data_IF_568730141586
#
_entry.id   IF_568730141586
#
_cell.length_a   1.000
_cell.length_b   1.000
_cell.length_c   1.000
_cell.angle_alpha   90.00
_cell.angle_beta   90.00
_cell.angle_gamma   90.00
#
_symmetry.space_group_name_H-M   'P 1'
#
loop_
_entity.id
_entity.type
_entity.pdbx_description
1 polymer ?
#
# COMPACT_ATOMS: atom_id res chain seq x y z
N UNK A 1 8.69 5.26 -9.14
CA UNK A 1 8.59 5.63 -7.49
C UNK A 1 8.20 7.41 -7.72
N UNK A 2 7.15 7.56 -7.13
CA UNK A 2 6.73 8.73 -7.36
C UNK A 2 7.76 9.33 -7.08
N UNK A 3 8.34 11.30 -7.85
CA UNK A 3 8.78 12.34 -7.01
C UNK A 3 8.94 12.50 -5.34
N UNK A 4 7.58 12.54 -4.82
CA UNK A 4 7.38 12.77 -3.53
C UNK A 4 8.34 11.77 -2.75
N UNK A 5 8.48 10.75 -2.89
CA UNK A 5 8.17 9.37 -1.94
C UNK A 5 9.60 9.14 -2.41
N UNK A 6 10.61 9.94 -2.81
CA UNK A 6 12.03 9.64 -3.10
C UNK A 6 12.05 10.74 -1.86
N UNK A 7 11.62 11.95 -1.78
CA UNK A 7 11.87 13.03 -0.64
C UNK A 7 11.24 13.24 0.51
N UNK A 8 10.29 12.17 0.80
CA UNK A 8 9.62 12.06 1.67
C UNK A 8 10.83 11.11 2.62
N UNK A 9 11.61 9.72 1.74
CA UNK A 9 12.25 9.09 2.07
C UNK A 9 13.57 9.47 2.66
N UNK A 10 14.23 10.71 1.85
CA UNK A 10 15.53 11.36 2.17
C UNK A 10 15.11 12.27 3.49
N UNK A 11 13.84 12.90 3.37
CA UNK A 11 13.68 13.72 4.52
C UNK A 11 13.04 12.85 5.99
N UNK A 12 12.50 11.38 5.38
CA UNK A 12 12.53 10.52 6.91
C UNK A 12 13.71 9.95 7.39
N UNK A 13 14.86 9.74 6.63
CA UNK A 13 16.16 9.72 7.07
C UNK A 13 16.74 10.57 7.15
N UNK A 14 16.62 12.34 6.89
CA UNK A 14 17.38 13.35 7.81
C UNK A 14 15.97 13.48 9.18
N UNK A 15 14.65 13.01 9.44
CA UNK A 15 14.06 12.91 10.60
C UNK A 15 14.59 11.86 11.34
N UNK A 16 14.97 10.92 11.12
CA UNK A 16 15.12 9.54 11.82
C UNK A 16 16.78 10.02 12.60
N UNK A 17 17.68 10.62 11.74
CA UNK A 17 19.11 11.35 11.99
C UNK A 17 18.82 12.01 13.00
N UNK A 18 17.54 12.44 13.47
CA UNK A 18 17.23 13.74 14.16
C UNK A 18 16.51 13.64 15.64
N UNK A 19 15.78 12.75 15.59
CA UNK A 19 14.92 12.17 16.37
C UNK A 19 15.19 11.00 17.31
N UNK A 20 16.74 9.97 17.14
CA UNK A 20 16.88 9.02 16.96
C UNK A 20 17.41 9.46 18.58
N UNK A 21 15.91 9.55 19.51
CA UNK A 21 16.41 9.43 21.06
C UNK A 21 15.82 7.57 21.88
N UNK A 22 16.51 6.94 22.33
CA UNK A 22 16.39 6.04 22.96
C UNK A 22 16.64 4.58 22.81
N UNK A 23 16.57 3.43 22.98
CA UNK A 23 16.87 1.82 22.78
C UNK A 23 17.21 1.26 21.48
N UNK A 24 18.58 1.46 21.80
CA UNK A 24 19.17 0.71 20.79
C UNK A 24 20.54 0.25 21.94
N UNK A 25 20.82 -0.76 22.39
CA UNK A 25 22.37 -1.16 23.12
C UNK A 25 23.35 -0.87 21.92
N UNK A 26 22.97 -1.04 20.22
CA UNK A 26 23.58 -0.85 19.36
C UNK A 26 23.73 0.65 18.83
N UNK A 27 25.02 1.21 18.54
CA UNK A 27 25.70 2.96 18.47
C UNK A 27 24.76 3.31 17.34
N UNK A 28 24.27 4.19 17.60
CA UNK A 28 23.24 4.99 16.46
C UNK A 28 24.10 5.03 15.62
N UNK A 29 24.82 5.46 14.79
CA UNK A 29 25.96 5.06 13.75
C UNK A 29 26.01 4.03 12.84
N UNK A 30 25.73 2.81 13.81
CA UNK A 30 25.67 0.81 13.19
C UNK A 30 24.41 1.45 12.56
N UNK A 31 23.36 1.83 13.18
CA UNK A 31 21.85 1.83 12.89
C UNK A 31 21.68 2.27 11.72
N UNK A 32 21.94 3.82 11.62
CA UNK A 32 22.10 4.67 10.20
C UNK A 32 22.67 3.38 9.09
N UNK A 33 23.78 3.22 9.15
CA UNK A 33 24.66 2.50 8.26
C UNK A 33 24.05 1.17 7.63
N UNK A 34 23.30 0.66 8.76
CA UNK A 34 23.02 -0.74 8.06
C UNK A 34 21.54 -0.23 7.88
N UNK A 35 20.30 0.74 8.16
CA UNK A 35 19.47 1.44 7.38
C UNK A 35 19.57 2.13 6.04
N UNK A 36 21.18 2.34 5.58
CA UNK A 36 21.49 2.80 4.39
C UNK A 36 21.93 1.05 3.59
N UNK A 37 22.69 0.74 4.06
CA UNK A 37 22.83 -0.33 3.45
C UNK A 37 21.29 -1.57 3.09
N UNK A 38 20.85 -1.88 4.19
CA UNK A 38 19.41 -2.20 3.48
C UNK A 38 18.45 -1.83 2.69
N UNK A 39 18.79 -0.21 2.81
CA UNK A 39 17.76 0.53 1.43
C UNK A 39 18.58 0.29 0.42
N UNK A 40 20.27 0.41 0.08
CA UNK A 40 20.55 0.00 -1.52
C UNK A 40 20.43 -1.02 -1.31
N UNK A 41 20.84 -2.26 -0.57
CA UNK A 41 20.69 -3.59 -0.95
C UNK A 41 20.04 -4.51 0.27
N UNK A 42 18.83 -5.15 -0.40
CA UNK A 42 17.70 -5.79 0.94
C UNK A 42 18.62 -6.76 1.07
N UNK A 43 18.66 -7.25 2.88
CA UNK A 43 18.87 -7.64 3.47
C UNK A 43 20.76 -7.65 4.22
N UNK A 44 21.31 -6.33 3.47
CA UNK A 44 22.80 -6.15 3.83
C UNK A 44 22.68 -5.59 4.86
N UNK A 45 21.67 -4.83 5.57
CA UNK A 45 21.88 -4.23 7.09
C UNK A 45 21.28 -4.97 7.70
N UNK A 46 20.48 -5.85 8.04
CA UNK A 46 20.78 -6.65 8.53
C UNK A 46 21.97 -7.78 8.61
N UNK A 47 22.55 -8.35 7.86
CA UNK A 47 23.54 -9.12 7.94
C UNK A 47 24.94 -8.24 8.52
N UNK A 48 25.03 -7.10 8.16
CA UNK A 48 25.76 -5.64 9.11
C UNK A 48 25.56 -6.18 10.62
N UNK A 49 24.30 -6.69 11.00
CA UNK A 49 23.83 -5.81 12.62
C UNK A 49 23.72 -7.78 12.71
N UNK A 50 24.19 -8.31 12.03
CA UNK A 50 24.62 -9.98 12.38
C UNK A 50 22.83 -11.01 12.68
N UNK A 51 21.41 -10.23 12.14
CA UNK A 51 20.22 -10.32 11.93
C UNK A 51 20.07 -11.06 11.04
N UNK A 52 21.01 -12.60 10.83
CA UNK A 52 20.78 -13.35 9.67
C UNK A 52 19.16 -13.75 9.48
N UNK A 53 18.13 -13.89 9.79
CA UNK A 53 17.56 -14.42 9.70
C UNK A 53 16.87 -13.53 9.13
N UNK A 54 16.34 -12.34 9.97
CA UNK A 54 16.28 -11.53 9.25
C UNK A 54 16.25 -10.95 7.58
N UNK A 55 17.71 -10.86 7.69
CA UNK A 55 18.54 -10.69 6.31
C UNK A 55 17.91 -11.60 5.42
N UNK A 56 17.81 -12.91 5.44
CA UNK A 56 17.32 -14.03 4.71
C UNK A 56 15.66 -13.83 4.51
N UNK A 57 15.14 -13.60 5.66
CA UNK A 57 13.79 -13.50 5.29
C UNK A 57 12.89 -11.96 5.04
N UNK A 58 13.61 -11.00 5.05
CA UNK A 58 13.15 -9.26 4.73
C UNK A 58 14.13 -9.15 3.52
N UNK A 59 14.93 -9.37 3.59
CA UNK A 59 15.79 -9.45 2.85
C UNK A 59 15.75 -10.13 1.57
N UNK A 60 15.03 -11.34 1.79
CA UNK A 60 15.14 -12.64 0.54
C UNK A 60 13.74 -12.02 -0.09
N UNK A 61 12.95 -12.04 0.68
CA UNK A 61 10.99 -11.41 0.11
C UNK A 61 11.10 -10.53 -0.36
N UNK A 62 12.11 -9.15 0.12
CA UNK A 62 12.31 -7.94 -1.02
C UNK A 62 12.40 -7.91 -2.18
N UNK A 63 13.87 -9.10 -2.29
CA UNK A 63 14.70 -9.65 -3.44
C UNK A 63 13.72 -10.25 -4.50
N UNK A 64 12.80 -10.83 -4.19
CA UNK A 64 11.30 -12.13 -4.73
C UNK A 64 10.96 -11.29 -5.23
N UNK A 65 10.20 -10.20 -4.62
CA UNK A 65 9.31 -8.80 -5.24
C UNK A 65 10.02 -7.98 -6.02
N UNK A 66 11.35 -7.52 -5.90
CA UNK A 66 12.06 -6.78 -7.14
C UNK A 66 12.16 -7.94 -8.34
N UNK A 67 12.43 -8.86 -8.25
CA UNK A 67 12.83 -9.57 -9.16
C UNK A 67 11.38 -10.30 -10.31
N UNK A 68 10.77 -10.47 -9.55
CA UNK A 68 9.32 -10.41 -10.28
C UNK A 68 8.94 -8.84 -10.59
N UNK A 69 8.67 -7.60 -9.75
CA UNK A 69 8.20 -6.98 -10.59
C UNK A 69 9.51 -6.66 -12.10
N UNK A 70 10.69 -6.12 -11.58
CA UNK A 70 11.44 -5.98 -12.79
C UNK A 70 11.40 -7.04 -14.07
N UNK A 71 10.86 -8.28 -13.78
CA UNK A 71 10.64 -9.14 -15.14
C UNK A 71 9.62 -8.89 -15.67
N UNK A 72 8.48 -8.61 -14.92
CA UNK A 72 7.06 -8.33 -15.69
C UNK A 72 7.06 -6.55 -16.16
N UNK A 73 7.77 -5.34 -15.75
CA UNK A 73 7.85 -4.14 -15.82
C UNK A 73 9.21 -4.27 -17.40
N UNK A 74 9.64 -5.32 -17.46
CA UNK A 74 10.43 -5.09 -19.02
C UNK A 74 9.76 -5.87 -20.01
N UNK A 75 8.58 -6.47 -19.62
CA UNK A 75 7.31 -6.87 -20.79
C UNK A 75 7.30 -5.58 -21.52
N UNK A 76 7.14 -5.36 -22.61
CA UNK A 76 6.38 -4.40 -24.05
C UNK A 76 4.75 -4.36 -23.26
N UNK A 77 4.48 -5.52 -22.80
CA UNK A 77 2.69 -5.27 -22.09
C UNK A 77 3.03 -4.61 -20.98
N UNK A 78 3.90 -3.91 -20.60
CA UNK A 78 3.77 -3.37 -19.08
C UNK A 78 3.63 -2.27 -19.09
N UNK A 79 1.96 -1.71 -18.53
CA UNK A 79 1.44 -0.41 -18.67
C UNK A 79 2.09 0.72 -17.51
N UNK A 80 3.20 1.66 -17.77
CA UNK A 80 3.61 2.81 -16.69
C UNK A 80 3.38 3.75 -16.75
N UNK A 81 2.13 4.15 -17.11
CA UNK A 81 1.75 5.43 -16.94
C UNK A 81 -0.08 5.27 -17.16
N UNK A 82 -0.26 5.39 -15.57
CA UNK A 82 -2.22 5.15 -14.91
C UNK A 82 -3.15 5.55 -16.36
N UNK A 83 -3.03 6.51 -17.37
CA UNK A 83 -3.52 7.29 -18.22
C UNK A 83 -3.88 5.85 -18.95
N UNK A 84 -2.90 5.01 -19.27
CA UNK A 84 -3.20 3.87 -20.03
C UNK A 84 -3.97 2.76 -19.30
N UNK A 85 -3.96 2.60 -17.57
CA UNK A 85 -5.19 1.63 -17.37
C UNK A 85 -6.08 2.01 -16.96
N UNK A 86 -6.68 3.11 -16.45
CA UNK A 86 -7.64 3.68 -16.09
C UNK A 86 -8.33 5.14 -16.89
N UNK A 87 -9.75 4.38 -16.93
CA UNK A 87 -10.77 5.09 -18.41
C UNK A 87 -12.08 5.74 -17.16
N UNK A 88 -12.26 6.43 -17.17
CA UNK A 88 -13.48 7.21 -16.78
C UNK A 88 -14.38 7.76 -16.96
N UNK A 89 -15.33 7.78 -17.56
CA UNK A 89 -16.60 8.16 -18.00
C UNK A 89 -17.80 8.99 -17.24
N UNK A 90 -18.72 9.75 -17.45
CA UNK A 90 -19.87 10.02 -16.84
C UNK A 90 -20.83 9.43 -17.79
N UNK A 91 -22.18 8.52 -17.40
CA UNK A 91 -22.90 8.11 -17.84
C UNK A 91 -23.91 8.04 -17.08
N UNK A 92 -25.35 7.99 -17.72
CA UNK A 92 -26.39 8.17 -17.68
C UNK A 92 -27.22 6.73 -17.91
N UNK A 93 -27.51 6.95 -16.59
CA UNK A 93 -28.55 5.31 -16.53
C UNK A 93 -29.95 5.43 -15.78
N UNK A 94 -30.91 5.18 -15.99
CA UNK A 94 -32.13 5.36 -15.46
C UNK A 94 -32.43 6.98 -14.90
N UNK A 95 -32.46 7.90 -15.79
CA UNK A 95 -32.04 8.87 -15.41
C UNK A 95 -31.09 9.57 -14.38
N UNK A 96 -30.11 8.64 -14.49
CA UNK A 96 -29.20 9.26 -12.70
C UNK A 96 -27.99 8.96 -13.54
N UNK A 97 -27.28 10.23 -13.01
CA UNK A 97 -25.73 10.13 -13.37
C UNK A 97 -24.81 9.44 -12.41
N UNK A 98 -24.19 8.22 -13.43
CA UNK A 98 -23.44 7.69 -12.60
C UNK A 98 -22.02 7.53 -13.29
N UNK A 99 -20.70 7.32 -12.79
CA UNK A 99 -19.30 7.03 -12.96
C UNK A 99 -19.03 5.59 -13.93
N UNK A 100 -18.59 5.63 -14.90
CA UNK A 100 -17.87 4.23 -15.26
C UNK A 100 -17.17 4.31 -14.93
N UNK A 101 -16.27 3.22 -14.80
CA UNK A 101 -15.05 2.55 -14.89
C UNK A 101 -14.52 2.26 -15.72
N UNK A 102 -13.43 1.68 -16.60
CA UNK A 102 -12.78 1.02 -17.84
C UNK A 102 -11.16 0.81 -17.17
N UNK A 103 -11.22 -0.29 -16.88
CA UNK A 103 -9.27 -0.79 -16.12
C UNK A 103 -8.92 -1.77 -16.92
N UNK A 104 -8.05 -1.06 -17.75
CA UNK A 104 -7.12 -1.87 -19.05
C UNK A 104 -6.06 -2.53 -18.27
N UNK A 105 -5.56 -4.08 -17.55
CA UNK A 105 -5.06 -4.84 -17.27
C UNK A 105 -4.10 -5.74 -18.20
N UNK A 106 -3.22 -5.61 -18.80
CA UNK A 106 -2.14 -6.82 -18.95
C UNK A 106 -1.97 -7.74 -17.52
N UNK A 107 -1.31 -9.26 -17.92
CA UNK A 107 -0.97 -9.76 -16.97
C UNK A 107 0.59 -9.41 -15.81
N UNK A 108 1.05 -8.52 -17.31
CA UNK A 108 2.54 -8.28 -16.94
C UNK A 108 2.68 -6.46 -16.10
N UNK A 109 1.01 -6.00 -16.45
CA UNK A 109 0.57 -5.05 -15.69
C UNK A 109 0.36 -5.44 -14.13
N UNK A 110 -0.38 -5.87 -14.31
CA UNK A 110 -1.24 -6.83 -12.79
C UNK A 110 -0.15 -7.22 -12.09
N UNK A 111 0.57 -8.26 -12.11
CA UNK A 111 1.09 -8.39 -11.25
C UNK A 111 2.53 -7.62 -11.06
N UNK A 112 3.23 -6.89 -12.14
CA UNK A 112 4.24 -5.82 -12.12
C UNK A 112 3.95 -4.88 -10.78
N UNK A 113 2.63 -4.39 -10.95
CA UNK A 113 1.91 -3.15 -9.95
C UNK A 113 2.14 -4.40 -8.27
N UNK A 114 1.29 -5.61 -8.27
CA UNK A 114 1.58 -5.90 -6.85
C UNK A 114 2.50 -6.26 -6.21
N UNK A 115 3.50 -6.83 -7.40
CA UNK A 115 4.87 -7.02 -6.92
C UNK A 115 5.82 -5.63 -6.45
N UNK A 116 5.35 -4.93 -6.86
CA UNK A 116 5.80 -3.38 -6.56
C UNK A 116 5.57 -2.69 -5.18
N UNK A 117 4.37 -3.01 -4.96
CA UNK A 117 3.79 -2.84 -4.18
C UNK A 117 3.42 -3.42 -2.94
N UNK A 118 4.15 -4.62 -2.72
CA UNK A 118 4.85 -5.84 -2.18
C UNK A 118 6.16 -5.60 -1.78
N UNK A 119 7.11 -5.08 -2.69
CA UNK A 119 8.18 -4.33 -2.60
C UNK A 119 8.24 -3.54 -1.59
N UNK A 120 7.88 -2.11 -2.10
CA UNK A 120 7.68 -0.66 -1.59
C UNK A 120 7.24 -1.54 0.37
N UNK A 121 5.97 -2.01 0.43
CA UNK A 121 5.89 -2.37 1.69
C UNK A 121 6.68 -3.08 2.79
N UNK A 122 6.90 -4.19 2.45
CA UNK A 122 8.09 -4.47 2.84
C UNK A 122 9.44 -4.15 3.25
N UNK A 123 9.70 -2.80 2.68
CA UNK A 123 11.08 -1.84 2.71
C UNK A 123 9.92 -1.07 3.77
N UNK A 124 8.60 -0.68 3.80
CA UNK A 124 8.58 0.08 4.82
C UNK A 124 8.91 -0.62 6.22
N UNK A 125 7.92 -2.10 6.02
CA UNK A 125 8.38 -3.12 7.53
C UNK A 125 9.62 -2.77 8.04
N UNK A 126 10.87 -3.17 6.57
CA UNK A 126 12.43 -2.90 7.45
C UNK A 126 12.36 -1.57 7.97
N UNK A 127 11.86 -0.75 7.18
CA UNK A 127 12.58 0.65 7.72
C UNK A 127 11.71 0.56 9.29
N UNK A 128 10.37 0.30 10.02
CA UNK A 128 10.59 0.40 11.13
C UNK A 128 11.47 -0.38 11.95
N UNK A 129 11.80 -1.38 11.31
CA UNK A 129 12.23 -2.71 12.58
C UNK A 129 13.55 -2.13 12.76
N UNK A 130 14.15 -1.36 11.80
CA UNK A 130 15.75 -1.01 12.27
C UNK A 130 15.68 0.70 12.70
N UNK A 131 14.19 1.13 12.49
CA UNK A 131 14.19 2.74 13.51
C UNK A 131 13.76 2.43 14.98
N UNK A 132 13.22 1.14 15.23
CA UNK A 132 12.42 0.84 16.27
C UNK A 132 13.30 -0.07 17.62
N UNK A 133 14.20 -1.07 16.55
CA UNK A 133 15.28 -1.66 17.75
C UNK A 133 16.31 -2.15 16.63
N UNK A 134 17.16 -0.95 15.93
CA UNK A 134 18.27 -1.80 15.27
C UNK A 134 18.17 -3.32 14.63
N UNK A 135 16.94 -3.43 14.07
CA UNK A 135 16.89 -4.58 13.52
C UNK A 135 16.86 -5.76 14.74
N UNK A 136 17.20 -5.80 15.73
CA UNK A 136 17.25 -6.72 17.04
C UNK A 136 15.78 -7.61 17.77
N UNK A 137 14.82 -6.46 17.10
CA UNK A 137 13.55 -6.63 17.71
C UNK A 137 12.70 -8.14 17.46
N UNK A 138 12.18 -9.56 17.79
CA UNK A 138 11.56 -10.08 17.24
C UNK A 138 10.07 -9.72 16.92
N UNK A 139 9.36 -8.49 17.57
CA UNK A 139 8.18 -8.44 17.62
C UNK A 139 7.86 -7.89 16.39
N UNK A 140 8.91 -7.50 15.61
CA UNK A 140 8.45 -7.37 14.10
C UNK A 140 8.33 -9.11 13.33
N UNK A 141 8.65 -9.75 14.18
CA UNK A 141 7.67 -11.03 12.96
C UNK A 141 6.10 -10.80 13.73
N UNK A 142 6.26 -10.90 14.86
CA UNK A 142 4.29 -10.83 15.65
C UNK A 142 3.31 -9.45 14.42
N UNK A 143 4.30 -8.78 14.35
CA UNK A 143 3.90 -7.33 14.20
C UNK A 143 2.85 -7.64 12.07
N UNK A 144 4.23 -8.51 11.17
CA UNK A 144 4.00 -9.16 10.47
C UNK A 144 3.13 -9.96 10.23
N UNK A 145 2.58 -10.72 11.08
CA UNK A 145 1.73 -11.98 11.59
C UNK A 145 0.02 -10.76 11.93
N UNK A 146 0.16 -9.48 12.33
CA UNK A 146 -0.53 -8.32 12.87
C UNK A 146 -1.80 -8.89 12.21
N UNK A 147 -2.27 -8.92 11.07
CA UNK A 147 -3.43 -8.73 10.24
C UNK A 147 -4.64 -10.41 10.52
N UNK A 148 -3.52 -11.36 11.08
CA UNK A 148 -4.17 -13.15 11.41
C UNK A 148 -3.99 -13.00 13.16
N UNK A 149 -3.66 -12.15 14.00
CA UNK A 149 -3.73 -11.99 15.28
C UNK A 149 -4.94 -11.50 15.80
N UNK A 150 -5.81 -12.36 15.54
CA UNK A 150 -7.17 -12.12 15.80
C UNK A 150 -7.46 -12.80 17.52
N UNK A 151 -6.83 -13.23 18.46
CA UNK A 151 -6.52 -13.34 19.72
C UNK A 151 -6.64 -11.73 20.35
N UNK A 152 -5.54 -10.72 19.77
CA UNK A 152 -5.58 -9.14 19.94
C UNK A 152 -6.81 -8.47 19.88
N UNK A 153 -7.34 -8.56 18.49
CA UNK A 153 -8.59 -8.02 18.21
C UNK A 153 -9.62 -8.21 18.44
N UNK A 154 -10.15 -9.22 18.52
CA UNK A 154 -11.63 -10.16 18.36
C UNK A 154 -12.95 -9.51 19.04
N UNK A 155 -12.18 -8.78 20.42
CA UNK A 155 -13.28 -8.31 21.13
C UNK A 155 -13.13 -6.61 20.77
N UNK A 156 -12.51 -6.29 20.32
CA UNK A 156 -12.08 -4.50 19.81
C UNK A 156 -13.37 -4.40 18.76
N UNK A 157 -14.71 -3.05 19.00
CA UNK A 157 -15.02 -2.73 18.19
C UNK A 157 -14.57 -2.18 17.10
N UNK A 158 -13.23 -1.24 17.46
CA UNK A 158 -12.41 -0.41 16.77
C UNK A 158 -11.94 -0.98 15.01
N UNK A 159 -11.97 -2.44 15.80
CA UNK A 159 -11.37 -3.33 14.71
C UNK A 159 -12.99 -3.99 13.41
N UNK A 160 -13.71 -4.60 14.51
CA UNK A 160 -14.64 -4.74 13.78
C UNK A 160 -15.26 -3.94 12.46
N UNK A 161 -15.71 -2.49 13.64
CA UNK A 161 -16.82 -1.64 12.89
C UNK A 161 -16.15 -1.21 11.09
N UNK A 162 -15.21 -0.36 10.67
CA UNK A 162 -14.60 -0.73 9.79
C UNK A 162 -14.21 -1.93 8.46
N UNK A 163 -14.46 -2.96 9.68
CA UNK A 163 -14.38 -4.52 8.89
C UNK A 163 -15.57 -4.84 8.39
N UNK A 164 -16.82 -4.54 9.13
CA UNK A 164 -18.23 -4.56 8.85
C UNK A 164 -18.57 -3.79 7.61
N UNK A 165 -18.04 -2.25 8.33
CA UNK A 165 -18.76 -1.17 6.82
C UNK A 165 -18.03 -1.38 5.46
N UNK A 166 -16.49 -2.03 5.33
CA UNK A 166 -16.11 -2.21 4.23
C UNK A 166 -16.47 -4.05 3.60
N UNK A 167 -17.46 -4.62 4.29
CA UNK A 167 -18.13 -5.95 3.78
C UNK A 167 -19.65 -5.27 3.36
N UNK A 168 -20.24 -4.28 3.90
CA UNK A 168 -21.29 -3.57 2.88
C UNK A 168 -21.80 -2.51 2.04
N UNK A 169 -20.41 -1.53 2.48
CA UNK A 169 -20.49 -0.11 1.85
C UNK A 169 -20.59 -0.25 0.14
N UNK A 170 -21.37 0.20 -0.36
CA UNK A 170 -21.65 0.40 -2.03
C UNK A 170 -20.56 1.07 -2.54
N UNK A 171 -19.81 0.04 -3.34
CA UNK A 171 -18.79 0.23 -4.19
C UNK A 171 -18.97 0.95 -5.81
N UNK A 172 -20.01 0.90 -6.41
CA UNK A 172 -20.67 0.42 -7.83
C UNK A 172 -20.04 0.00 -8.42
N UNK A 173 -19.38 -1.28 -8.15
CA UNK A 173 -18.73 -2.44 -8.80
C UNK A 173 -19.26 -2.77 -10.14
N UNK A 174 -20.78 -2.27 -10.21
CA UNK A 174 -21.46 -2.64 -11.25
C UNK A 174 -21.55 -1.75 -12.39
N UNK A 175 -20.58 -0.78 -12.37
CA UNK A 175 -20.01 0.47 -13.19
C UNK A 175 -19.15 0.08 -13.54
N UNK A 176 -17.88 -0.57 -12.76
CA UNK A 176 -17.07 -1.59 -13.23
C UNK A 176 -16.26 -2.40 -14.52
N UNK A 177 -15.51 -2.11 -15.42
CA UNK A 177 -15.16 -3.30 -16.28
C UNK A 177 -13.62 -2.83 -16.09
N UNK A 178 -13.27 -4.43 -15.89
CA UNK A 178 -11.83 -4.71 -16.50
C UNK A 178 -11.69 -5.57 -17.47
N UNK A 179 -10.75 -4.94 -18.41
CA UNK A 179 -10.61 -5.58 -19.96
C UNK A 179 -8.97 -5.98 -19.23
N UNK A 180 -9.65 -7.54 -19.12
CA UNK A 180 -7.76 -8.33 -18.99
C UNK A 180 -7.57 -9.15 -19.83
N UNK A 181 -6.42 -9.52 -19.69
CA UNK A 181 -5.75 -10.63 -20.67
C UNK A 181 -6.35 -11.87 -20.43
N UNK A 182 -6.55 -12.66 -21.53
CA UNK A 182 -7.00 -14.19 -21.52
C UNK A 182 -6.81 -15.30 -20.59
N UNK A 183 -4.96 -15.02 -20.28
CA UNK A 183 -4.17 -15.78 -19.24
C UNK A 183 -4.21 -14.51 -17.86
N UNK A 184 -5.50 -13.89 -17.55
CA UNK A 184 -5.02 -13.33 -16.48
C UNK A 184 -6.16 -13.72 -15.77
N UNK A 185 -6.62 -14.75 -15.56
CA UNK A 185 -8.02 -15.16 -14.27
C UNK A 185 -8.10 -14.19 -13.40
N UNK A 186 -9.65 -13.96 -12.76
CA UNK A 186 -10.17 -12.76 -11.78
C UNK A 186 -9.63 -13.45 -10.64
N UNK A 187 -9.75 -15.11 -10.19
CA UNK A 187 -9.27 -16.01 -9.02
C UNK A 187 -7.92 -15.46 -8.98
N UNK A 188 -7.15 -15.50 -10.09
CA UNK A 188 -5.18 -15.03 -9.95
C UNK A 188 -5.31 -13.71 -8.98
N UNK A 189 -5.79 -12.69 -10.02
CA UNK A 189 -6.09 -11.31 -9.38
C UNK A 189 -6.48 -11.35 -8.06
N UNK A 190 -7.29 -11.96 -7.44
CA UNK A 190 -7.81 -11.95 -6.16
C UNK A 190 -7.22 -12.30 -5.06
N UNK A 191 -6.35 -13.84 -5.45
CA UNK A 191 -5.45 -14.47 -4.84
C UNK A 191 -4.47 -13.60 -4.57
N UNK A 192 -3.28 -13.07 -5.55
CA UNK A 192 -2.41 -12.09 -5.56
C UNK A 192 -2.77 -10.86 -4.67
N UNK A 193 -3.83 -10.13 -4.82
CA UNK A 193 -4.26 -9.10 -4.16
C UNK A 193 -4.54 -9.21 -2.45
N UNK A 194 -4.86 -10.79 -2.39
CA UNK A 194 -5.40 -11.17 -0.80
C UNK A 194 -3.78 -10.80 -0.61
N UNK A 195 -2.36 -11.71 -0.54
CA UNK A 195 -1.15 -11.42 -0.04
C UNK A 195 -0.42 -9.84 0.04
N UNK A 196 -1.00 -9.16 -1.59
CA UNK A 196 -0.58 -7.52 -1.39
C UNK A 196 -1.09 -6.55 -0.52
N UNK A 197 -2.38 -6.84 -0.14
CA UNK A 197 -2.98 -6.10 0.92
C UNK A 197 -2.63 -6.47 2.07
N UNK A 198 -2.21 -7.61 2.59
CA UNK A 198 -1.88 -8.14 3.95
C UNK A 198 -0.74 -7.39 3.89
N UNK A 199 0.34 -6.85 3.10
CA UNK A 199 1.61 -6.50 3.09
C UNK A 199 1.86 -5.11 3.28
N UNK A 200 0.45 -4.19 2.25
CA UNK A 200 0.25 -2.78 2.54
C UNK A 200 -0.05 -2.45 3.36
N UNK A 201 -1.34 -3.40 4.41
CA UNK A 201 -1.86 -3.00 5.75
C UNK A 201 -0.66 -2.84 6.77
N UNK A 202 0.56 -3.84 7.05
CA UNK A 202 1.51 -4.24 7.08
C UNK A 202 2.60 -3.18 7.47
N UNK A 203 3.04 -3.02 6.19
CA UNK A 203 4.09 -1.43 6.16
C UNK A 203 3.27 -0.37 6.20
N UNK A 204 2.51 -0.15 5.37
CA UNK A 204 2.13 1.45 5.37
C UNK A 204 1.91 1.54 7.05
N UNK A 205 0.98 0.95 7.75
CA UNK A 205 0.80 1.14 9.43
C UNK A 205 2.22 0.81 10.25
N UNK A 206 3.06 -0.08 9.54
CA UNK A 206 4.64 -0.30 10.29
C UNK A 206 5.33 1.49 10.37
N UNK A 207 5.18 1.95 8.64
CA UNK A 207 5.87 3.29 8.32
C UNK A 207 4.86 4.87 8.92
N UNK A 208 3.90 4.83 8.68
CA UNK A 208 3.17 5.94 9.32
C UNK A 208 2.99 5.83 10.37
N UNK A 209 2.57 5.16 11.02
CA UNK A 209 1.75 4.95 12.68
C UNK A 209 3.74 4.88 13.55
N UNK A 210 4.00 3.22 13.19
CA UNK A 210 4.96 3.03 13.64
C UNK A 210 6.63 4.10 13.93
N UNK A 211 6.98 4.58 12.63
CA UNK A 211 7.92 5.54 12.63
C UNK A 211 7.70 7.14 12.40
N UNK A 212 6.44 7.45 11.59
CA UNK A 212 6.31 8.89 11.24
C UNK A 212 5.47 9.73 12.53
N UNK A 213 4.33 9.10 12.88
CA UNK A 213 3.29 9.20 14.31
C UNK A 213 4.42 9.42 15.63
N UNK A 214 5.15 8.22 15.61
CA UNK A 214 5.94 7.87 16.49
C UNK A 214 6.87 9.36 16.92
N UNK A 215 7.64 9.57 15.45
CA UNK A 215 8.86 10.22 15.83
C UNK A 215 8.53 12.13 15.86
N UNK A 216 6.55 11.79 15.60
CA UNK A 216 6.18 13.22 15.37
C UNK A 216 5.83 13.20 17.44
N UNK A 217 5.19 12.15 17.56
CA UNK A 217 4.87 12.71 19.12
C UNK A 217 6.23 12.58 19.82
N UNK A 218 7.15 11.85 19.76
CA UNK A 218 8.45 12.24 20.82
C UNK A 218 9.05 13.46 20.85
N UNK A 219 9.00 13.60 19.06
CA UNK A 219 9.55 15.75 19.38
C UNK A 219 8.57 16.05 19.89
N UNK A 220 7.41 16.50 19.21
CA UNK A 220 6.55 16.97 19.72
C UNK A 220 6.59 16.92 21.58
N UNK A 221 6.87 16.53 21.66
CA UNK A 221 6.57 16.00 23.19
C UNK A 221 7.61 16.23 24.34
N UNK A 222 9.00 17.06 23.48
CA UNK A 222 9.72 18.03 24.12
C UNK A 222 9.53 19.19 23.93
N UNK A 223 8.00 19.90 23.56
CA UNK A 223 7.75 21.29 23.97
C UNK A 223 6.68 21.76 24.09
N UNK A 224 5.70 20.05 24.19
CA UNK A 224 4.18 20.34 23.91
C UNK A 224 3.58 19.68 25.68
N UNK A 225 2.94 19.62 25.76
CA UNK A 225 2.54 18.46 27.08
C UNK A 225 2.13 17.11 26.17
N UNK A 226 1.84 16.20 26.74
CA UNK A 226 2.03 15.07 26.19
C UNK A 226 0.24 14.83 25.51
N UNK A 227 -0.51 15.09 26.10
CA UNK A 227 -1.53 15.25 25.40
C UNK A 227 -1.74 16.06 23.93
N UNK A 228 -1.17 17.13 24.14
CA UNK A 228 -1.03 17.72 22.99
C UNK A 228 -0.29 17.35 21.75
N UNK A 229 1.14 16.49 22.11
CA UNK A 229 1.78 16.02 21.27
C UNK A 229 0.84 14.97 20.66
N UNK A 230 0.19 14.22 21.56
CA UNK A 230 -0.89 13.19 20.60
C UNK A 230 -1.34 13.52 19.84
N UNK A 231 -2.19 14.42 19.76
CA UNK A 231 -3.02 14.97 18.74
C UNK A 231 -2.35 15.61 17.87
N UNK A 232 -1.53 16.43 17.98
CA UNK A 232 -0.41 17.01 17.23
C UNK A 232 0.04 16.11 16.04
N UNK A 233 0.60 14.99 16.88
CA UNK A 233 1.11 13.84 15.95
C UNK A 233 0.43 13.24 15.03
N UNK A 234 -0.68 12.63 15.92
CA UNK A 234 -1.62 11.82 14.89
C UNK A 234 -2.42 13.01 13.52
N UNK A 235 -2.71 14.31 13.78
CA UNK A 235 -3.55 15.05 12.78
C UNK A 235 -2.20 15.50 11.99
N UNK A 236 -1.44 15.81 12.25
CA UNK A 236 0.10 15.23 11.13
C UNK A 236 0.85 14.45 10.41
N UNK A 237 0.51 13.31 10.98
CA UNK A 237 1.07 11.85 10.07
C UNK A 237 -0.33 11.35 9.54
N UNK A 238 -1.50 12.00 9.64
CA UNK A 238 -2.33 11.83 9.11
C UNK A 238 -2.89 12.12 7.69
N UNK A 239 -2.41 13.92 7.80
CA UNK A 239 -1.96 14.67 7.26
C UNK A 239 -0.86 14.39 5.97
N UNK A 240 0.08 13.81 6.21
CA UNK A 240 1.18 13.22 5.88
C UNK A 240 0.85 12.12 4.74
N UNK A 241 0.01 11.08 5.31
CA UNK A 241 -0.55 9.47 4.22
C UNK A 241 -1.47 10.25 3.41
N UNK A 242 -2.43 11.46 4.42
CA UNK A 242 -3.40 11.75 2.97
C UNK A 242 -2.56 12.42 1.69
N UNK A 243 -1.75 13.21 2.08
CA UNK A 243 -0.61 13.85 1.11
C UNK A 243 -0.23 12.62 -0.02
N UNK A 244 0.14 11.48 0.98
CA UNK A 244 0.59 10.17 -0.23
C UNK A 244 -0.27 9.78 -0.48
N UNK A 245 -1.85 9.75 -0.63
CA UNK A 245 -2.47 9.11 -1.44
C UNK A 245 -3.55 10.35 -2.58
N UNK A 246 -3.83 9.79 -3.77
CA UNK A 246 -4.32 10.57 -4.79
C UNK A 246 -5.15 10.27 -5.84
N UNK A 247 -5.57 8.97 -4.96
CA UNK A 247 -7.41 8.56 -5.25
C UNK A 247 -7.48 7.68 -6.54
N UNK A 248 -6.04 7.11 -7.08
CA UNK A 248 -5.30 6.52 -8.62
C UNK A 248 -6.13 5.29 -8.38
N UNK A 249 -6.40 4.99 -9.46
CA UNK A 249 -6.87 3.24 -9.30
C UNK A 249 -7.50 2.49 -8.37
N UNK A 250 -8.71 3.16 -8.04
CA UNK A 250 -9.21 3.03 -6.38
C UNK A 250 -8.30 3.09 -4.82
N UNK A 251 -7.27 3.42 -5.36
CA UNK A 251 -6.11 3.83 -3.77
C UNK A 251 -7.88 4.94 -3.36
N UNK A 252 -7.57 5.15 -2.06
CA UNK A 252 -8.50 6.22 -1.34
C UNK A 252 -7.71 7.78 -1.49
N UNK A 253 -8.76 8.77 -2.13
CA UNK A 253 -8.00 10.01 -2.33
C UNK A 253 -7.37 10.54 -1.02
N UNK A 254 -6.87 11.96 -1.46
CA UNK A 254 -6.27 12.36 0.16
C UNK A 254 -6.77 12.65 1.04
N UNK A 255 -8.26 13.03 1.15
CA UNK A 255 -9.35 13.17 1.94
C UNK A 255 -9.85 12.14 2.56
N UNK A 256 -9.95 10.61 1.68
CA UNK A 256 -10.58 9.90 2.72
C UNK A 256 -9.46 9.14 3.56
N UNK A 257 -8.16 9.00 2.35
CA UNK A 257 -6.72 8.94 3.48
C UNK A 257 -6.59 9.41 4.56
N UNK A 258 -6.30 10.60 4.71
CA UNK A 258 -7.02 11.72 6.00
C UNK A 258 -7.52 11.73 7.01
N UNK A 259 -8.56 10.53 6.64
CA UNK A 259 -9.49 10.08 7.71
C UNK A 259 -9.22 9.18 8.16
N UNK A 260 -9.20 8.35 7.14
CA UNK A 260 -8.57 7.22 7.57
C UNK A 260 -7.37 6.98 8.52
N UNK A 261 -6.12 8.24 7.91
CA UNK A 261 -5.35 8.29 8.74
C UNK A 261 -5.65 8.36 10.24
N UNK A 262 -6.69 9.43 10.55
CA UNK A 262 -7.02 10.23 11.80
C UNK A 262 -7.57 8.86 12.70
N UNK A 263 -8.23 7.86 11.95
CA UNK A 263 -8.61 6.71 12.83
C UNK A 263 -7.62 6.10 13.42
N UNK A 264 -6.92 5.71 11.97
CA UNK A 264 -5.75 4.14 12.87
C UNK A 264 -5.00 4.85 13.94
N UNK A 265 -4.32 6.02 13.22
CA UNK A 265 -3.61 6.82 14.62
C UNK A 265 -4.08 7.04 15.54
N UNK A 266 -5.68 7.13 15.94
CA UNK A 266 -6.36 7.39 16.95
C UNK A 266 -5.68 6.11 17.80
N UNK A 267 -6.35 4.34 17.00
CA UNK A 267 -6.32 3.42 17.45
C UNK A 267 -4.85 2.94 17.89
N UNK A 268 -4.02 3.29 16.72
CA UNK A 268 -2.46 3.17 17.32
C UNK A 268 -1.98 3.60 18.59
N UNK A 269 -2.54 5.40 18.84
CA UNK A 269 -2.16 5.87 20.21
C UNK A 269 -3.15 6.03 21.44
N UNK A 270 -3.82 5.01 21.70
CA UNK A 270 -5.46 5.11 22.41
C UNK A 270 -5.28 6.18 23.55
N UNK A 271 -4.22 6.33 24.18
CA UNK A 271 -3.88 7.40 25.24
C UNK A 271 -2.47 7.49 25.34
N UNK A 272 -2.58 8.27 26.08
CA UNK A 272 -1.20 9.36 26.48
C UNK A 272 -0.27 8.17 26.56
N UNK A 273 0.95 7.85 25.94
CA UNK A 273 2.21 7.11 26.26
C UNK A 273 1.90 5.77 25.52
N UNK A 274 0.76 5.41 25.29
CA UNK A 274 0.31 4.24 25.12
C UNK A 274 0.37 3.81 23.63
N UNK A 275 0.60 2.70 22.61
CA UNK A 275 1.08 2.52 21.29
C UNK A 275 0.80 1.28 21.43
N UNK A 276 -0.12 0.73 20.58
CA UNK A 276 -0.47 -0.13 19.58
C UNK A 276 -0.32 -0.34 17.59
N UNK A 277 0.97 -1.02 17.20
CA UNK A 277 0.37 -1.29 15.73
C UNK A 277 -0.34 -2.27 15.63
N UNK A 278 -0.43 -3.53 16.29
CA UNK A 278 -1.24 -4.77 15.86
C UNK A 278 -2.49 -4.54 15.58
N UNK A 279 -3.69 -3.51 16.43
CA UNK A 279 -4.70 -3.50 15.71
C UNK A 279 -4.90 -2.39 14.35
N UNK A 280 -4.24 -1.25 14.20
CA UNK A 280 -4.49 -0.75 13.12
C UNK A 280 -3.62 -1.35 11.64
N UNK A 281 -2.81 -2.49 11.98
CA UNK A 281 -2.39 -2.98 10.60
C UNK A 281 -3.43 -3.71 9.86
N UNK A 282 -4.17 -4.54 11.36
CA UNK A 282 -5.07 -5.63 11.05
C UNK A 282 -6.15 -4.53 10.19
N UNK A 283 -6.82 -3.75 10.91
CA UNK A 283 -7.79 -2.83 10.36
C UNK A 283 -7.28 -2.75 8.91
N UNK A 284 -5.88 -1.84 8.52
CA UNK A 284 -5.92 -1.42 7.65
C UNK A 284 -5.66 -2.98 6.12
N UNK A 285 -5.28 -3.36 6.82
CA UNK A 285 -4.90 -5.13 5.59
C UNK A 285 -6.19 -5.88 5.20
N UNK A 286 -7.37 -5.83 6.64
CA UNK A 286 -8.48 -6.69 5.91
C UNK A 286 -9.42 -5.56 5.31
N UNK A 287 -9.07 -4.15 5.96
CA UNK A 287 -10.06 -3.14 5.20
C UNK A 287 -10.17 -3.52 3.57
N UNK A 288 -8.40 -3.23 3.25
CA UNK A 288 -8.31 -3.26 1.35
C UNK A 288 -8.73 -4.46 1.27
N UNK A 289 -8.13 -6.18 1.86
CA UNK A 289 -8.65 -7.32 1.61
C UNK A 289 -9.95 -7.29 0.71
N UNK A 290 -10.77 -7.16 1.63
CA UNK A 290 -12.33 -6.97 1.56
C UNK A 290 -13.24 -5.80 0.20
N UNK A 291 -12.37 -4.26 0.28
CA UNK A 291 -13.08 -3.94 -0.52
C UNK A 291 -12.61 -3.88 -2.00
N UNK A 292 -11.19 -4.49 -2.33
CA UNK A 292 -10.90 -5.03 -3.61
C UNK A 292 -11.15 -6.59 -4.15
N UNK A 293 -11.43 -7.73 -2.81
CA UNK A 293 -11.72 -8.65 -3.05
C UNK A 293 -13.34 -8.57 -3.82
N UNK A 294 -13.91 -7.75 -2.98
CA UNK A 294 -15.53 -7.36 -3.48
C UNK A 294 -15.71 -6.58 -4.93
N UNK A 295 -14.68 -6.16 -4.61
CA UNK A 295 -14.60 -5.33 -6.42
C UNK A 295 -14.38 -6.24 -7.39
N UNK A 296 -13.33 -6.99 -7.24
CA UNK A 296 -12.86 -7.99 -8.39
C UNK A 296 -14.39 -9.12 -8.97
N UNK A 297 -14.97 -9.35 -7.57
CA UNK A 297 -16.13 -10.49 -7.54
C UNK A 297 -17.49 -9.69 -8.38
N UNK A 298 -17.60 -8.66 -7.92
CA UNK A 298 -18.92 -7.72 -8.53
C UNK A 298 -18.86 -6.98 -9.77
N UNK A 299 -17.56 -6.75 -10.27
CA UNK A 299 -16.82 -5.93 -11.67
C UNK A 299 -17.27 -7.03 -12.51
N UNK A 300 -17.56 -6.37 -13.54
CA UNK A 300 -17.42 -7.03 -15.26
C UNK A 300 -16.71 -7.48 -15.66
N UNK A 301 -16.13 -8.45 -16.15
CA UNK A 301 -14.69 -9.12 -16.58
C UNK A 301 -14.99 -9.23 -18.50
N UNK A 302 -13.93 -8.66 -19.00
CA UNK A 302 -14.27 -8.57 -20.72
C UNK A 302 -12.82 -9.07 -21.14
N UNK A 303 -12.27 -9.84 -22.25
CA UNK A 303 -11.30 -10.06 -22.49
C UNK A 303 -10.45 -8.82 -23.13
N UNK A 304 -8.99 -8.49 -22.84
CA UNK A 304 -8.78 -7.28 -23.29
C UNK A 304 -7.97 -7.77 -24.94
N UNK A 305 -8.08 -7.10 -25.72
CA UNK A 305 -7.47 -7.12 -27.30
C UNK A 305 -5.53 -6.79 -27.13
N UNK A 306 -4.75 -7.50 -27.55
CA UNK A 306 -3.54 -7.20 -27.45
C UNK A 306 -3.58 -5.48 -27.99
N UNK A 307 -2.59 -4.89 -27.00
CA UNK A 307 -2.33 -3.59 -27.10
C UNK A 307 -3.20 -2.86 -26.82
N UNK A 308 -4.38 -3.06 -26.32
CA UNK A 308 -5.46 -2.09 -25.82
C UNK A 308 -5.11 -1.32 -24.37
N UNK A 309 -5.31 -0.22 -24.45
CA UNK A 309 -5.41 0.29 -23.20
C UNK A 309 -6.53 1.64 -23.44
N UNK A 310 -6.35 2.28 -21.76
CA UNK A 310 -7.57 2.99 -21.60
C UNK A 310 -7.26 4.43 -22.69
N UNK A 311 -6.11 4.66 -23.22
CA UNK A 311 -5.79 5.76 -24.38
C UNK A 311 -6.25 5.01 -25.58
N UNK A 312 -6.04 4.08 -25.93
CA UNK A 312 -6.74 3.33 -27.21
C UNK A 312 -7.08 2.10 -27.29
N UNK A 313 -8.53 2.29 -27.15
CA UNK A 313 -9.63 1.22 -26.83
C UNK A 313 -9.63 1.10 -28.64
N UNK A 314 -8.93 -0.29 -28.58
CA UNK A 314 -9.40 -0.52 -29.66
C UNK A 314 -10.54 -1.01 -30.31
N UNK A 315 -11.68 -0.16 -30.67
CA UNK A 315 -13.10 -0.51 -30.87
C UNK A 315 -12.51 -0.99 -32.62
N UNK A 316 -12.95 -2.37 -32.53
CA UNK A 316 -13.52 -3.16 -33.73
C UNK A 316 -14.20 -2.12 -34.37
N UNK A 317 -13.36 -1.17 -35.67
CA UNK A 317 -14.47 -0.35 -36.66
C UNK A 317 -14.75 -1.17 -37.88
N UNK A 318 -15.35 -2.31 -37.55
CA UNK A 318 -15.51 -2.97 -39.22
C UNK A 318 -16.90 -2.99 -39.46
N UNK A 319 -17.46 -1.75 -39.78
CA UNK A 319 -18.83 -1.68 -40.34
C UNK A 319 -18.63 -1.99 -41.98
N UNK A 320 -19.54 -3.22 -42.04
CA UNK A 320 -19.32 -3.12 -43.63
C UNK A 320 -20.33 -2.63 -43.63
N UNK A 321 -20.03 -1.65 -44.97
CA UNK A 321 -20.54 -0.61 -46.31
C UNK A 321 -20.20 -1.06 -47.44
N UNK A 322 -20.91 -1.89 -48.19
CA UNK A 322 -20.55 -2.41 -49.64
C UNK A 322 -18.82 -2.91 -49.88
N UNK A 323 -18.41 -3.87 -48.82
CA UNK A 323 -17.30 -4.69 -49.71
C UNK A 323 -16.05 -4.36 -50.03
N UNK A 324 -16.03 -3.22 -49.51
CA UNK A 324 -14.00 -2.59 -49.45
C UNK A 324 -13.87 -2.27 -48.40
N UNK A 325 -12.36 -2.51 -48.21
CA UNK A 325 -11.73 -2.58 -46.68
C UNK A 325 -10.85 -1.26 -47.01
N UNK A 326 -10.60 -0.44 -46.34
CA UNK A 326 -9.81 0.89 -46.60
C UNK A 326 -9.15 0.74 -44.55
N UNK A 327 -7.84 0.90 -44.45
CA UNK A 327 -7.04 0.86 -43.19
C UNK A 327 -6.77 2.55 -43.84
N UNK A 328 -6.38 3.11 -42.73
CA UNK A 328 -5.83 4.53 -42.30
C UNK A 328 -5.04 4.08 -40.67
#
# INVERSE_FOLDING_TARGET
MPRFLRYLLVGLAVLLATTGTAQAERTGLACIGAMLGEYLLPGVGYALLGEYDKAVIFGGLRWAALSKYASFARSPNYLKDPKDIYKTEQITVDGKERQKMDIYLSRETFYGKAYASMYGNLTFATIYDLYDGCGSKSETYKLMAAPFRIDHFWAEPTFWAPVVYAGVVPLGSDNVTYHVDTNLSRQEMINLSFVQYQLVGIGEEMLFRGVIQRSLYNGFSGFLSKKAARWTSLVTASAIFGAAHSGQGFSANSGVAFGAGMYLGWVYNPEVGQFDLIEPIAIHAWWDTILVNRRLRESQFVARKSGETARNPLAARTYPLFGFTYRF
#
